data_IF_578362610971
#
_entry.id   IF_578362610971
#
_cell.length_a   1.000
_cell.length_b   1.000
_cell.length_c   1.000
_cell.angle_alpha   90.00
_cell.angle_beta   90.00
_cell.angle_gamma   90.00
#
_symmetry.space_group_name_H-M   'P 1'
#
loop_
_entity.id
_entity.type
_entity.pdbx_description
1 polymer ?
#
# COMPACT_ATOMS: atom_id res chain seq x y z
N UNK A 1 6.75 13.47 22.93
CA UNK A 1 6.01 12.46 22.04
C UNK A 1 7.07 11.56 21.07
N UNK A 2 6.98 10.27 21.24
CA UNK A 2 8.09 9.78 20.35
C UNK A 2 8.50 9.88 18.62
N UNK A 3 9.15 9.63 17.91
CA UNK A 3 9.64 10.18 16.72
C UNK A 3 8.15 9.13 16.12
N UNK A 4 7.31 9.44 15.38
CA UNK A 4 6.58 8.30 13.80
C UNK A 4 7.55 7.81 13.46
N UNK A 5 7.31 6.54 13.02
CA UNK A 5 8.00 5.29 12.23
C UNK A 5 7.51 5.27 10.76
N UNK A 6 5.92 5.13 11.03
CA UNK A 6 5.28 5.13 9.97
C UNK A 6 3.66 6.17 9.89
N UNK A 7 3.88 6.61 8.59
CA UNK A 7 2.36 7.08 8.69
C UNK A 7 1.90 6.92 7.31
N UNK A 8 0.47 6.59 7.51
CA UNK A 8 -0.77 6.10 6.28
C UNK A 8 -1.88 7.87 6.35
N UNK A 9 -1.81 7.98 5.20
CA UNK A 9 -2.89 9.39 5.18
C UNK A 9 -4.29 8.39 4.21
N UNK A 10 -5.71 8.97 4.71
CA UNK A 10 -6.42 8.48 3.55
C UNK A 10 -7.33 9.99 3.51
N UNK A 11 -7.76 10.39 2.30
CA UNK A 11 -9.28 10.95 2.27
C UNK A 11 -10.05 10.77 3.56
N UNK A 12 -10.82 12.33 3.70
CA UNK A 12 -11.62 12.24 4.67
C UNK A 12 -10.97 12.16 6.37
N UNK A 13 -9.54 13.05 5.96
CA UNK A 13 -8.67 12.85 7.38
C UNK A 13 -8.36 11.54 7.98
N UNK A 14 -8.77 10.83 7.42
CA UNK A 14 -8.04 9.25 7.61
C UNK A 14 -6.99 8.86 8.09
N UNK A 15 -6.07 8.36 9.05
CA UNK A 15 -4.68 8.39 8.99
C UNK A 15 -4.92 7.14 10.23
N UNK A 16 -3.40 6.60 9.82
CA UNK A 16 -2.71 5.52 11.25
C UNK A 16 -1.14 6.60 11.30
N UNK A 17 -1.05 6.56 12.02
CA UNK A 17 1.23 6.48 12.76
C UNK A 17 0.88 5.89 13.77
N UNK A 18 2.47 5.07 13.45
CA UNK A 18 2.90 4.48 14.63
C UNK A 18 4.44 5.33 15.04
N UNK A 19 4.55 4.70 16.24
CA UNK A 19 5.60 5.31 16.92
C UNK A 19 6.82 4.21 17.54
N UNK A 20 7.78 4.89 17.74
CA UNK A 20 9.48 3.97 17.97
C UNK A 20 9.10 3.35 19.01
N UNK A 21 8.13 3.79 20.14
CA UNK A 21 7.60 2.72 21.15
C UNK A 21 7.03 2.13 21.13
N UNK A 22 6.45 1.40 19.76
CA UNK A 22 5.13 0.76 19.57
C UNK A 22 3.97 1.06 19.61
N UNK A 23 3.61 2.65 20.36
CA UNK A 23 2.45 2.74 20.63
C UNK A 23 1.93 3.48 18.44
N UNK A 24 0.57 3.34 18.73
CA UNK A 24 -0.02 3.62 17.57
C UNK A 24 -1.25 4.75 17.70
N UNK A 25 -1.84 5.94 16.94
CA UNK A 25 -2.62 6.81 16.84
C UNK A 25 -3.29 6.11 15.49
N UNK A 26 -5.01 6.38 15.91
CA UNK A 26 -5.37 6.33 13.96
C UNK A 26 -6.62 7.35 14.45
N UNK A 27 -7.42 7.33 12.87
CA UNK A 27 -9.24 7.58 13.05
C UNK A 27 -9.15 7.15 11.43
N UNK A 28 -10.28 6.60 11.73
CA UNK A 28 -10.90 5.50 10.52
C UNK A 28 -12.29 5.18 10.93
N UNK A 29 -12.66 4.14 10.00
CA UNK A 29 -13.82 3.24 10.18
C UNK A 29 -13.70 2.58 11.46
N UNK A 30 -14.64 2.36 11.95
CA UNK A 30 -14.83 1.57 13.67
C UNK A 30 -13.82 -0.04 13.10
N UNK A 31 -14.55 -0.66 12.03
CA UNK A 31 -13.87 -1.96 11.85
C UNK A 31 -12.36 -1.79 11.67
N UNK A 32 -11.33 -0.76 11.34
CA UNK A 32 -10.32 -0.81 11.11
C UNK A 32 -9.79 -1.04 12.87
N UNK A 33 -10.26 -0.26 13.55
CA UNK A 33 -9.90 -0.51 15.25
C UNK A 33 -9.78 -2.23 15.71
N UNK A 34 -11.61 -2.70 14.88
CA UNK A 34 -11.36 -4.52 15.55
C UNK A 34 -10.24 -4.72 14.62
N UNK A 35 -9.99 -4.36 13.73
CA UNK A 35 -9.11 -5.09 12.77
C UNK A 35 -7.69 -5.04 13.57
N UNK A 36 -7.39 -4.00 14.19
CA UNK A 36 -6.07 -3.86 14.82
C UNK A 36 -5.88 -4.47 15.85
N UNK A 37 -7.28 -4.50 16.40
CA UNK A 37 -7.08 -5.86 17.80
C UNK A 37 -7.17 -6.71 17.95
N UNK A 38 -7.45 -7.35 17.01
CA UNK A 38 -7.66 -8.92 16.76
C UNK A 38 -6.62 -9.38 16.55
N UNK A 39 -5.63 -8.59 15.87
CA UNK A 39 -4.16 -8.44 15.40
C UNK A 39 -2.85 -8.22 16.24
N UNK A 40 -3.91 -7.70 17.55
CA UNK A 40 -2.71 -6.86 18.57
C UNK A 40 -1.52 -7.59 18.75
N UNK A 41 -0.80 -8.80 18.67
CA UNK A 41 0.48 -9.12 18.87
C UNK A 41 1.54 -9.20 17.27
N UNK A 42 1.06 -8.90 16.51
CA UNK A 42 1.25 -8.39 15.32
C UNK A 42 1.91 -7.07 14.95
N UNK A 43 2.89 -6.46 14.84
CA UNK A 43 3.44 -5.51 14.25
C UNK A 43 2.93 -4.88 12.63
N UNK A 44 2.56 -3.92 12.63
CA UNK A 44 1.57 -3.41 10.87
C UNK A 44 3.12 -2.84 10.18
N UNK A 45 2.98 -3.54 8.88
CA UNK A 45 3.98 -3.18 7.95
C UNK A 45 3.54 -2.20 6.74
N UNK A 46 1.97 -2.54 6.96
CA UNK A 46 1.05 -1.17 6.14
C UNK A 46 -0.32 -0.87 6.42
N UNK A 47 -1.00 0.19 6.26
CA UNK A 47 -1.93 0.46 6.19
C UNK A 47 -2.61 1.69 5.01
N UNK A 48 -3.51 0.86 4.29
CA UNK A 48 -3.67 1.76 3.14
C UNK A 48 -5.07 1.97 3.07
N UNK A 49 -5.80 3.41 2.64
CA UNK A 49 -7.16 4.15 3.04
C UNK A 49 -7.49 4.09 1.17
N UNK A 50 -8.19 3.27 1.07
CA UNK A 50 -8.93 3.74 -0.02
C UNK A 50 -9.79 4.52 -0.39
N UNK A 51 -10.63 4.79 -1.30
CA UNK A 51 -11.43 5.80 -1.52
C UNK A 51 -13.16 5.89 -0.33
N UNK A 52 -13.22 5.20 -0.18
CA UNK A 52 -14.66 5.42 0.66
C UNK A 52 -14.23 5.18 2.21
N UNK A 53 -14.64 5.38 2.81
CA UNK A 53 -14.57 5.46 4.73
C UNK A 53 -14.22 4.16 4.94
N UNK A 54 -14.76 3.57 4.43
CA UNK A 54 -15.40 2.27 5.59
C UNK A 54 -14.47 1.38 4.55
N UNK A 55 -13.02 1.68 3.64
CA UNK A 55 -12.55 0.99 2.47
C UNK A 55 -10.76 0.84 3.25
N UNK A 56 -10.65 -0.16 3.91
CA UNK A 56 -9.16 -0.04 4.25
C UNK A 56 -8.33 -1.33 3.58
N UNK A 57 -7.42 -1.31 3.65
CA UNK A 57 -6.56 -2.81 3.48
C UNK A 57 -4.93 -2.66 5.07
N UNK A 58 -4.73 -4.01 5.48
CA UNK A 58 -3.71 -3.81 6.62
C UNK A 58 -3.05 -4.70 6.25
N UNK A 59 -1.60 -5.32 6.26
CA UNK A 59 -0.65 -5.72 6.05
C UNK A 59 0.36 -5.90 7.64
N UNK A 60 0.24 -7.10 7.76
CA UNK A 60 1.23 -7.14 8.89
C UNK A 60 2.51 -7.43 9.09
N UNK A 61 3.14 -8.03 9.78
CA UNK A 61 4.74 -7.86 9.72
C UNK A 61 5.05 -9.07 9.09
N UNK A 62 3.81 -10.45 9.65
CA UNK A 62 4.49 -11.57 9.60
C UNK A 62 3.89 -11.90 7.52
N UNK A 63 3.22 -11.06 7.06
CA UNK A 63 2.74 -11.11 5.67
C UNK A 63 1.28 -11.48 5.64
N UNK A 64 0.74 -11.61 6.78
CA UNK A 64 -0.90 -11.70 6.77
C UNK A 64 -1.00 -10.47 6.46
N UNK A 65 -2.33 -10.21 6.18
CA UNK A 65 -3.37 -9.48 5.75
C UNK A 65 -5.06 -9.42 6.09
N UNK A 66 -5.70 -8.14 6.24
CA UNK A 66 -6.73 -7.81 5.91
C UNK A 66 -7.55 -7.04 5.96
N UNK A 67 -8.38 -6.77 5.01
CA UNK A 67 -9.16 -5.47 4.18
C UNK A 67 -10.29 -5.51 4.63
N UNK A 68 -11.01 -4.48 4.62
CA UNK A 68 -12.53 -3.82 4.60
C UNK A 68 -13.14 -3.17 3.52
N UNK A 69 -14.44 -2.92 3.26
CA UNK A 69 -14.88 -2.26 2.23
C UNK A 69 -15.14 -2.59 0.80
N UNK A 70 -16.49 -1.60 0.08
CA UNK A 70 -16.63 -2.36 -1.51
C UNK A 70 -15.82 -1.95 -2.19
N UNK A 71 -14.59 -0.54 -1.43
CA UNK A 71 -13.76 0.31 -2.51
C UNK A 71 -12.51 -0.47 -3.02
N UNK A 72 -12.82 -1.76 -2.25
CA UNK A 72 -11.17 -2.51 -2.62
C UNK A 72 -11.48 -3.30 -4.39
N UNK A 73 -10.19 -2.72 -4.87
CA UNK A 73 -10.31 -3.42 -6.50
C UNK A 73 -9.95 -4.57 -6.59
N UNK A 74 -10.83 -4.85 -7.51
CA UNK A 74 -10.86 -6.59 -8.01
C UNK A 74 -9.67 -6.97 -8.45
N UNK A 75 -8.90 -6.54 -8.68
CA UNK A 75 -7.87 -6.67 -9.51
C UNK A 75 -6.64 -7.02 -8.36
N UNK A 76 -6.61 -6.32 -7.44
CA UNK A 76 -5.92 -6.56 -6.29
C UNK A 76 -6.32 -8.27 -5.43
N UNK A 77 -7.15 -7.66 -5.42
CA UNK A 77 -7.95 -9.09 -4.44
C UNK A 77 -7.78 -10.44 -4.90
N UNK A 78 -7.82 -10.31 -6.54
CA UNK A 78 -7.82 -11.97 -7.40
C UNK A 78 -6.08 -11.84 -7.59
N UNK A 79 -5.10 -10.85 -7.21
CA UNK A 79 -3.66 -10.79 -7.33
C UNK A 79 -3.79 -11.84 -6.38
N UNK A 80 -3.79 -11.34 -5.32
CA UNK A 80 -3.33 -11.57 -3.37
C UNK A 80 -4.30 -12.67 -3.32
N UNK A 81 -5.29 -13.24 -3.48
CA UNK A 81 -5.84 -15.08 -3.24
C UNK A 81 -5.24 -15.66 -4.45
N UNK A 82 -5.55 -15.04 -5.10
CA UNK A 82 -5.64 -16.66 -6.82
C UNK A 82 -3.89 -16.64 -7.18
N UNK A 83 -2.99 -15.90 -6.72
CA UNK A 83 -1.36 -16.40 -6.81
C UNK A 83 -1.03 -17.19 -5.92
N UNK A 84 -1.65 -17.21 -4.61
CA UNK A 84 -1.75 -18.66 -3.50
C UNK A 84 -0.50 -18.60 -3.08
N UNK A 85 0.68 -17.72 -3.25
CA UNK A 85 1.69 -17.97 -2.80
C UNK A 85 3.02 -16.71 -1.90
N UNK A 86 2.17 -15.29 -1.97
CA UNK A 86 2.87 -14.37 -1.60
C UNK A 86 1.73 -14.40 -0.59
N UNK A 87 1.27 -15.16 0.57
CA UNK A 87 0.71 -14.51 1.68
C UNK A 87 1.29 -14.35 2.68
N UNK A 88 2.45 -14.67 2.65
CA UNK A 88 3.33 -14.58 3.63
C UNK A 88 4.67 -13.24 3.60
N UNK A 89 4.22 -13.03 2.35
CA UNK A 89 5.35 -12.00 1.29
C UNK A 89 4.80 -10.83 1.49
N UNK A 90 3.43 -10.36 1.61
CA UNK A 90 3.35 -9.00 1.66
C UNK A 90 3.84 -7.81 2.46
N UNK A 91 4.16 -6.78 2.40
CA UNK A 91 5.32 -5.71 2.80
C UNK A 91 4.52 -4.34 2.82
N UNK A 92 3.61 -3.94 1.67
CA UNK A 92 3.04 -2.83 1.42
C UNK A 92 1.92 -2.96 0.56
N UNK A 93 0.71 -2.85 0.71
CA UNK A 93 -0.09 -2.28 0.12
C UNK A 93 -0.53 -0.90 0.10
N UNK A 94 -0.65 0.04 -0.82
CA UNK A 94 -1.31 1.52 -1.31
C UNK A 94 -2.74 1.65 -2.21
N UNK A 95 -3.72 2.12 -1.40
CA UNK A 95 -4.43 2.36 -2.39
C UNK A 95 -4.97 3.58 -2.28
N UNK A 96 -5.23 4.12 -4.00
CA UNK A 96 -5.66 5.31 -4.26
C UNK A 96 -7.28 5.65 -4.53
N UNK A 97 -7.47 7.13 -4.18
CA UNK A 97 -9.24 7.34 -4.53
C UNK A 97 -9.97 7.23 -5.57
N UNK A 98 -9.45 6.88 -6.66
CA UNK A 98 -9.57 6.66 -8.03
C UNK A 98 -9.55 5.05 -8.79
N UNK A 99 -9.10 3.95 -7.21
CA UNK A 99 -9.23 2.34 -7.66
C UNK A 99 -7.66 2.27 -7.81
N UNK A 100 -6.91 2.98 -7.93
CA UNK A 100 -4.98 3.05 -7.66
C UNK A 100 -5.07 1.93 -6.87
N UNK A 101 -3.97 0.63 -7.16
CA UNK A 101 -3.03 0.12 -6.41
C UNK A 101 -2.10 -0.17 -6.48
N UNK A 102 -1.14 -0.62 -5.32
CA UNK A 102 0.45 -0.97 -5.38
C UNK A 102 0.70 -1.89 -4.29
N UNK A 103 1.25 -2.66 -4.46
CA UNK A 103 1.49 -3.83 -3.76
C UNK A 103 2.86 -4.08 -3.97
N UNK A 104 3.89 -4.77 -2.67
CA UNK A 104 5.34 -4.67 -3.02
C UNK A 104 5.21 -6.17 -1.89
N UNK A 105 6.06 -6.89 -2.29
CA UNK A 105 6.70 -8.55 -1.45
C UNK A 105 8.08 -7.97 -0.82
N UNK A 106 8.32 -8.63 0.10
CA UNK A 106 9.69 -9.10 0.80
C UNK A 106 10.91 -9.83 -0.03
N UNK A 107 10.42 -10.42 -1.35
CA UNK A 107 11.08 -10.27 -2.70
C UNK A 107 11.46 -9.76 -3.46
N UNK A 108 11.06 -8.19 -3.36
CA UNK A 108 11.38 -6.94 -4.67
C UNK A 108 10.41 -7.17 -5.38
N UNK A 109 9.13 -8.12 -5.34
CA UNK A 109 8.39 -7.93 -6.93
C UNK A 109 7.32 -7.03 -6.47
N UNK A 110 7.14 -6.12 -7.22
CA UNK A 110 5.91 -5.14 -7.43
C UNK A 110 4.91 -5.65 -8.07
N UNK A 111 3.71 -4.53 -8.45
CA UNK A 111 2.31 -5.00 -8.71
C UNK A 111 1.67 -3.81 -8.68
N UNK A 112 1.26 -3.19 -9.65
CA UNK A 112 0.12 -1.87 -9.46
C UNK A 112 -1.11 -2.35 -10.43
N UNK A 113 -2.12 -1.41 -10.44
CA UNK A 113 -3.10 -1.09 -10.99
C UNK A 113 -4.02 -0.32 -10.80
N UNK A 114 -5.22 0.30 -11.82
CA UNK A 114 -6.11 1.45 -11.80
C UNK A 114 -5.29 2.71 -11.71
N UNK A 115 -4.15 2.86 -12.64
CA UNK A 115 -3.68 4.08 -12.97
C UNK A 115 -3.93 4.54 -13.99
N UNK A 116 -4.07 5.92 -13.48
CA UNK A 116 -4.13 6.80 -15.43
C UNK A 116 -3.56 6.54 -16.54
N UNK A 117 -3.54 6.99 -17.04
CA UNK A 117 -2.95 6.29 -19.03
C UNK A 117 -1.62 7.47 -18.71
N UNK A 118 -1.68 8.62 -18.34
CA UNK A 118 -0.54 9.53 -17.45
C UNK A 118 0.87 8.73 -16.89
N UNK A 119 0.41 8.20 -15.85
CA UNK A 119 1.12 8.12 -14.68
C UNK A 119 1.74 6.03 -15.35
N UNK A 120 0.39 5.25 -15.70
CA UNK A 120 1.02 4.23 -16.48
C UNK A 120 2.19 4.53 -17.60
N UNK A 121 1.82 5.51 -18.88
CA UNK A 121 3.14 5.83 -19.69
C UNK A 121 4.33 6.30 -18.38
N UNK A 122 4.40 7.45 -17.79
CA UNK A 122 5.98 7.42 -17.04
C UNK A 122 5.86 5.98 -16.26
N UNK A 123 5.74 5.43 -15.82
CA UNK A 123 6.31 4.13 -15.06
C UNK A 123 6.39 3.58 -16.14
N UNK A 124 6.43 3.13 -17.55
CA UNK A 124 6.78 2.80 -18.35
C UNK A 124 8.07 3.25 -19.12
N UNK A 125 8.11 4.87 -19.33
CA UNK A 125 8.98 4.92 -19.56
C UNK A 125 10.26 5.29 -19.31
N UNK A 126 10.37 5.04 -17.59
CA UNK A 126 10.99 5.20 -16.97
C UNK A 126 11.59 3.25 -16.82
N UNK A 127 10.82 2.52 -17.01
CA UNK A 127 11.49 1.27 -16.82
C UNK A 127 12.05 1.09 -17.68
N UNK A 128 11.70 1.22 -18.74
CA UNK A 128 12.10 1.27 -20.60
C UNK A 128 13.66 2.09 -20.54
N UNK A 129 13.93 2.87 -20.02
CA UNK A 129 14.63 3.71 -20.18
C UNK A 129 16.07 3.40 -19.92
N UNK A 130 16.92 3.33 -20.98
CA UNK A 130 18.10 2.38 -20.44
C UNK A 130 19.55 3.29 -19.71
N UNK A 131 20.26 2.61 -18.66
CA UNK A 131 21.09 3.44 -17.80
C UNK A 131 22.27 3.92 -18.74
N UNK A 132 22.75 4.88 -18.52
CA UNK A 132 24.44 5.03 -18.88
C UNK A 132 25.67 4.12 -18.36
N UNK A 133 25.20 3.05 -17.72
CA UNK A 133 26.21 2.30 -16.91
C UNK A 133 26.02 1.23 -16.69
N UNK A 134 24.86 0.55 -16.03
CA UNK A 134 24.58 -1.00 -15.68
C UNK A 134 23.11 -1.37 -16.67
N UNK A 135 23.51 -2.26 -16.95
CA UNK A 135 22.53 -2.68 -17.68
C UNK A 135 21.03 -3.63 -16.23
N UNK A 136 21.16 -3.01 -15.20
CA UNK A 136 19.96 -3.32 -14.24
C UNK A 136 18.58 -2.60 -14.95
N UNK A 137 17.70 -3.31 -14.83
CA UNK A 137 16.54 -2.42 -14.77
C UNK A 137 16.12 -1.64 -13.81
N UNK A 138 15.25 -0.63 -14.52
CA UNK A 138 14.94 -0.35 -12.71
C UNK A 138 13.79 -0.97 -12.38
N UNK A 139 13.53 -0.67 -11.14
CA UNK A 139 12.53 -1.38 -10.41
C UNK A 139 11.70 -0.46 -9.63
N UNK A 140 10.35 -0.29 -9.51
CA UNK A 140 9.67 0.63 -9.33
C UNK A 140 9.30 0.38 -7.55
N UNK A 141 10.01 0.72 -6.90
CA UNK A 141 9.66 0.39 -5.18
C UNK A 141 8.63 0.53 -4.06
N UNK A 142 8.13 1.88 -4.40
CA UNK A 142 6.87 2.32 -3.90
C UNK A 142 5.97 2.92 -4.63
N UNK A 143 4.73 3.11 -4.81
CA UNK A 143 3.94 4.19 -5.23
C UNK A 143 3.05 4.45 -3.68
N UNK A 144 2.64 5.86 -3.68
CA UNK A 144 1.15 6.21 -3.22
C UNK A 144 0.88 7.19 -3.73
N UNK A 145 -0.57 6.97 -3.65
CA UNK A 145 -1.90 8.27 -4.23
C UNK A 145 -2.37 9.02 -3.62
N UNK A 146 -2.48 10.28 -3.40
CA UNK A 146 -3.44 11.31 -3.01
C UNK A 146 -4.39 11.69 -4.07
N UNK A 147 -4.71 12.52 -3.63
CA UNK A 147 -6.29 12.92 -4.02
C UNK A 147 -5.83 13.91 -5.62
N UNK A 148 -6.98 13.51 -6.48
CA UNK A 148 -6.58 14.90 -7.66
C UNK A 148 -5.46 13.97 -8.73
N UNK A 149 -4.97 13.09 -8.69
CA UNK A 149 -4.46 12.31 -9.66
C UNK A 149 -3.00 12.79 -9.19
N UNK A 150 -2.71 13.24 -8.05
CA UNK A 150 -1.26 13.05 -7.52
C UNK A 150 -0.61 11.82 -6.36
N UNK A 151 0.24 11.54 -6.77
CA UNK A 151 1.03 10.35 -6.35
C UNK A 151 2.77 11.15 -6.11
N UNK A 152 3.36 10.09 -5.04
CA UNK A 152 4.66 9.81 -4.76
C UNK A 152 5.07 8.16 -5.67
N UNK A 153 6.10 8.32 -6.09
CA UNK A 153 6.99 7.58 -7.28
C UNK A 153 8.12 7.10 -6.54
N UNK A 154 8.75 5.98 -5.98
CA UNK A 154 10.35 5.72 -5.54
C UNK A 154 10.47 4.58 -6.63
N UNK A 155 11.67 4.70 -7.20
CA UNK A 155 12.20 3.30 -7.98
C UNK A 155 13.59 3.66 -7.95
N UNK A 156 14.29 2.39 -8.03
CA UNK A 156 16.19 1.86 -8.05
C UNK A 156 16.75 2.36 -9.60
#
# INVERSE_FOLDING_TARGET
MPPPIYVSIGSNKRFYIEFEDGRAEWYGPEKLADCLEAHCDLEISSVAFGERWDTFFVVFSDGSWDYQGKGIPKELVRLIVHNGGFLSDLICVTLGPQGEWFVATKNGQTWWGGLSDELEKIIYDLLSAPRASDWKPRVVDFIDFGESGSYFLSYE
#
